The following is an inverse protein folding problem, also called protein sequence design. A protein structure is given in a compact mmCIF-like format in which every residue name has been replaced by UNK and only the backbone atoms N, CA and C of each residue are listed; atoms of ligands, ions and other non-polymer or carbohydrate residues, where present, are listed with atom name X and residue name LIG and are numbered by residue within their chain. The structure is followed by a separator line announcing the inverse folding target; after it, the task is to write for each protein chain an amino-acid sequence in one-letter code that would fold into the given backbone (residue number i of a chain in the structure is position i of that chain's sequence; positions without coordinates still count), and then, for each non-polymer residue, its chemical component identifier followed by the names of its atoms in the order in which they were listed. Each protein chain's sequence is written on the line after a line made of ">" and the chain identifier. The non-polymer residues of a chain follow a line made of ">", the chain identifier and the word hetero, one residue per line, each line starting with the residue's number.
data_IF_482650334591
#
_entry.id   IF_482650334591
#
_cell.length_a   1.000
_cell.length_b   1.000
_cell.length_c   1.000
_cell.angle_alpha   90.00
_cell.angle_beta   90.00
_cell.angle_gamma   90.00
#
_symmetry.space_group_name_H-M   'P 1'
#
loop_
_entity.id
_entity.type
_entity.pdbx_description
1 polymer ?
#
# COMPACT_ATOMS: atom_id res chain seq x y z
N UNK A 1 2.42 -10.10 7.65
CA UNK A 1 1.25 -9.53 6.95
C UNK A 1 -0.43 -9.55 7.29
N UNK A 2 -0.92 -8.21 7.74
CA UNK A 2 -2.18 -7.91 7.65
C UNK A 2 -3.19 -7.32 6.83
N UNK A 3 -4.16 -7.34 6.60
CA UNK A 3 -4.88 -6.94 5.65
C UNK A 3 -6.57 -6.94 5.87
N UNK A 4 -7.39 -5.59 5.55
CA UNK A 4 -8.47 -5.22 5.30
C UNK A 4 -9.19 -4.56 4.39
N UNK A 5 -10.60 -4.72 4.01
CA UNK A 5 -10.98 -3.80 3.35
C UNK A 5 -11.80 -2.38 4.18
N UNK A 6 -12.18 -1.67 3.44
CA UNK A 6 -13.44 -0.84 3.32
C UNK A 6 -14.15 -0.71 2.23
N UNK A 7 -15.10 -1.45 1.78
CA UNK A 7 -15.69 -2.34 0.96
C UNK A 7 -15.94 -0.60 0.31
N UNK A 8 -15.56 -1.30 -1.24
CA UNK A 8 -16.09 -0.06 -2.62
C UNK A 8 -14.76 1.29 -2.43
N UNK A 9 -13.85 1.23 -0.99
CA UNK A 9 -13.49 2.19 -1.06
C UNK A 9 -11.68 1.77 -1.45
N UNK A 10 -11.35 1.52 0.12
CA UNK A 10 -9.65 0.85 -0.56
C UNK A 10 -9.20 -0.24 0.55
N UNK A 11 -8.34 -1.07 0.43
CA UNK A 11 -7.99 -2.10 0.37
C UNK A 11 -6.58 -2.07 1.78
N UNK A 12 -6.45 -2.00 2.84
CA UNK A 12 -5.12 -1.36 3.65
C UNK A 12 -4.60 -2.59 4.59
N UNK A 13 -3.74 -2.46 3.49
CA UNK A 13 -2.01 -3.79 3.98
C UNK A 13 -1.03 -2.88 4.95
N UNK A 14 -1.21 -3.48 5.93
CA UNK A 14 0.00 -3.57 6.77
C UNK A 14 1.18 -4.64 6.95
N UNK A 15 2.54 -4.68 6.46
CA UNK A 15 3.40 -4.74 6.43
C UNK A 15 4.23 -5.13 7.80
N UNK A 16 4.96 -6.33 8.08
CA UNK A 16 5.74 -6.02 9.42
C UNK A 16 6.76 -5.48 8.78
N UNK A 17 7.98 -5.18 10.30
CA UNK A 17 9.58 -4.27 9.93
C UNK A 17 10.39 -6.13 9.20
N UNK A 18 9.98 -6.80 8.56
CA UNK A 18 10.58 -8.59 8.14
C UNK A 18 10.07 -8.14 6.55
N UNK A 19 11.32 -8.56 5.97
CA UNK A 19 10.75 -8.00 4.57
C UNK A 19 10.08 -9.44 4.12
N UNK A 20 9.43 -9.51 3.07
CA UNK A 20 8.46 -10.71 2.56
C UNK A 20 9.21 -11.40 1.90
N UNK A 21 8.99 -12.89 2.54
CA UNK A 21 9.61 -13.74 1.22
C UNK A 21 9.36 -13.96 0.01
N UNK A 22 9.96 -14.29 -0.85
CA UNK A 22 9.29 -14.43 -2.54
C UNK A 22 8.07 -15.22 -2.67
N UNK A 23 8.03 -15.94 -1.73
CA UNK A 23 6.40 -17.03 -1.91
C UNK A 23 5.42 -16.14 -0.95
N UNK A 24 5.42 -15.66 -0.17
CA UNK A 24 4.58 -14.41 0.67
C UNK A 24 4.42 -13.08 -0.60
N UNK A 25 5.49 -12.68 -1.08
CA UNK A 25 5.37 -11.99 -2.07
C UNK A 25 3.94 -11.97 -3.25
N UNK A 26 4.65 -13.17 -3.81
CA UNK A 26 3.90 -13.23 -5.14
C UNK A 26 2.40 -14.12 -4.68
N UNK A 27 2.25 -14.69 -3.45
CA UNK A 27 0.92 -14.78 -3.10
C UNK A 27 0.22 -13.91 -2.90
N UNK A 28 0.56 -13.00 -2.32
CA UNK A 28 0.16 -11.30 -2.09
C UNK A 28 -0.28 -10.53 -3.61
N UNK A 29 0.90 -10.83 -4.58
CA UNK A 29 0.39 -10.07 -5.61
C UNK A 29 -0.64 -10.74 -6.76
N UNK A 30 -0.97 -11.73 -6.16
CA UNK A 30 -1.86 -12.98 -7.21
C UNK A 30 -3.11 -12.20 -6.12
N UNK A 31 -3.16 -12.07 -5.02
CA UNK A 31 -4.33 -11.67 -4.37
C UNK A 31 -4.83 -10.20 -5.36
N UNK A 32 -3.50 -9.31 -5.31
CA UNK A 32 -4.08 -8.18 -5.69
C UNK A 32 -4.55 -8.03 -6.94
N UNK A 33 -4.17 -9.03 -7.71
CA UNK A 33 -4.29 -9.31 -9.28
C UNK A 33 -6.22 -10.21 -8.93
N UNK A 34 -6.44 -11.03 -8.59
CA UNK A 34 -7.74 -11.46 -7.89
C UNK A 34 -8.90 -10.63 -7.63
N UNK A 35 -8.33 -8.99 -7.29
CA UNK A 35 -8.93 -8.03 -6.31
C UNK A 35 -9.33 -7.05 -8.02
N UNK A 36 -8.33 -7.46 -8.45
CA UNK A 36 -8.25 -6.09 -9.76
C UNK A 36 -9.76 -5.82 -10.63
N UNK A 37 -10.14 -5.02 -10.38
CA UNK A 37 -11.75 -4.00 -10.80
C UNK A 37 -12.71 -4.24 -10.19
N UNK A 38 -12.58 -4.97 -8.59
CA UNK A 38 -13.18 -4.61 -7.67
C UNK A 38 -12.67 -3.98 -6.66
N UNK A 39 -11.45 -3.76 -6.64
CA UNK A 39 -10.83 -2.47 -5.50
C UNK A 39 -9.76 -1.71 -6.79
N UNK A 40 -9.79 -0.47 -6.79
CA UNK A 40 -8.81 0.09 -7.35
C UNK A 40 -8.26 1.18 -6.54
N UNK A 41 -8.10 1.29 -5.18
CA UNK A 41 -7.42 1.66 -4.48
C UNK A 41 -6.76 0.94 -3.04
N UNK A 42 -5.49 1.02 -2.95
CA UNK A 42 -4.94 0.32 -2.42
C UNK A 42 -4.10 1.21 -1.09
N UNK A 43 -4.01 1.24 -0.03
CA UNK A 43 -3.29 2.16 1.19
C UNK A 43 -2.32 0.62 2.24
N UNK A 44 -1.16 0.98 1.57
CA UNK A 44 0.15 0.18 2.14
C UNK A 44 0.50 0.69 3.23
N UNK A 45 1.12 0.27 4.39
CA UNK A 45 1.89 0.70 5.51
C UNK A 45 2.96 -0.48 5.42
N UNK A 46 4.40 0.15 5.93
CA UNK A 46 5.09 -0.56 5.70
C UNK A 46 6.39 0.00 6.98
N UNK A 47 7.01 -1.00 7.54
CA UNK A 47 7.66 0.07 8.52
C UNK A 47 9.09 -0.15 8.14
N UNK A 48 9.32 -0.47 6.79
CA UNK A 48 10.88 -0.11 6.27
C UNK A 48 11.31 -1.16 5.16
N UNK A 49 10.89 -2.16 5.37
CA UNK A 49 11.27 -3.53 4.47
C UNK A 49 10.52 -2.47 2.66
N UNK A 50 11.77 -2.65 1.90
CA UNK A 50 11.38 -2.52 0.51
C UNK A 50 11.54 -3.46 -0.27
N UNK A 51 10.38 -3.33 -1.47
CA UNK A 51 10.88 -4.91 -2.33
C UNK A 51 12.21 -4.46 -3.08
N UNK A 52 12.89 -6.02 -3.30
CA UNK A 52 13.73 -6.80 -4.37
C UNK A 52 13.88 -6.07 -5.16
N UNK A 53 15.09 -6.08 -5.76
CA UNK A 53 15.00 -5.94 -7.47
C UNK A 53 13.91 -7.34 -8.04
N UNK A 54 13.96 -8.24 -7.86
CA UNK A 54 13.30 -9.20 -8.45
C UNK A 54 11.85 -8.96 -7.94
N UNK A 55 11.39 -8.65 -6.99
CA UNK A 55 9.87 -8.39 -6.61
C UNK A 55 9.37 -7.18 -7.20
N UNK A 56 10.31 -5.99 -7.48
CA UNK A 56 9.70 -4.76 -8.16
C UNK A 56 9.12 -5.50 -9.64
N UNK A 57 10.19 -6.19 -10.10
CA UNK A 57 9.91 -6.87 -12.03
C UNK A 57 8.11 -7.53 -11.44
N UNK A 58 8.50 -8.07 -10.65
CA UNK A 58 7.12 -9.12 -10.10
C UNK A 58 5.89 -8.06 -9.88
N UNK A 59 6.14 -7.41 -9.14
CA UNK A 59 5.26 -6.28 -9.26
C UNK A 59 4.31 -5.46 -10.12
N UNK A 60 5.75 -5.08 -11.13
CA UNK A 60 4.91 -4.82 -12.38
C UNK A 60 4.25 -5.74 -13.40
N UNK A 61 4.55 -6.70 -13.43
CA UNK A 61 4.07 -8.09 -14.25
C UNK A 61 2.39 -8.11 -13.62
N UNK A 62 2.53 -8.25 -12.53
CA UNK A 62 1.48 -8.03 -11.54
C UNK A 62 1.03 -6.79 -11.76
N UNK A 63 1.17 -5.88 -11.87
CA UNK A 63 0.02 -4.51 -12.06
C UNK A 63 0.00 -4.58 -13.85
N UNK A 64 0.47 -4.97 -14.53
CA UNK A 64 -0.03 -5.00 -15.81
C UNK A 64 -1.24 -5.80 -16.29
N UNK A 65 -1.17 -7.18 -15.73
CA UNK A 65 -2.07 -8.38 -15.39
C UNK A 65 -3.27 -7.96 -15.10
N UNK A 66 -3.10 -7.02 -13.80
CA UNK A 66 -4.68 -6.37 -13.21
C UNK A 66 -5.36 -4.82 -14.01
N UNK A 67 -4.42 -5.13 -15.44
CA UNK A 67 -5.12 -4.25 -16.06
C UNK A 67 -4.90 -2.80 -16.18
N UNK A 68 -3.48 -2.57 -15.25
CA UNK A 68 -2.88 -1.23 -14.91
C UNK A 68 -3.67 0.07 -14.56
N UNK A 69 -5.15 -0.10 -13.83
CA UNK A 69 -5.88 0.75 -13.62
C UNK A 69 -5.98 1.32 -12.02
N UNK A 70 -5.35 0.48 -11.00
CA UNK A 70 -5.26 0.50 -9.36
C UNK A 70 -4.09 1.28 -9.50
N UNK A 71 -4.73 2.27 -8.13
CA UNK A 71 -4.25 3.56 -7.45
C UNK A 71 -3.41 2.84 -6.00
N UNK A 72 -1.91 2.98 -5.89
CA UNK A 72 -1.50 2.55 -4.79
C UNK A 72 -0.93 3.96 -3.93
N UNK A 73 -1.36 4.01 -2.57
CA UNK A 73 -0.49 4.81 -1.95
C UNK A 73 0.34 4.11 -0.65
N UNK A 74 1.59 4.50 -0.35
CA UNK A 74 2.77 3.49 0.46
C UNK A 74 2.83 4.51 1.28
N UNK A 75 2.57 4.18 2.76
CA UNK A 75 3.11 4.90 4.03
C UNK A 75 4.38 4.42 4.47
N UNK A 76 5.36 5.13 4.80
CA UNK A 76 6.16 4.63 5.60
C UNK A 76 7.47 5.73 6.26
N UNK A 77 8.00 5.10 7.23
CA UNK A 77 8.45 6.28 7.90
C UNK A 77 10.32 6.10 7.26
N UNK A 78 10.51 4.88 6.42
CA UNK A 78 11.62 5.06 5.72
C UNK A 78 12.00 5.89 4.12
N UNK A 79 12.78 6.91 5.12
CA UNK A 79 13.08 7.98 3.54
C UNK A 79 13.64 6.79 2.28
N UNK A 80 14.64 5.75 2.62
CA UNK A 80 15.31 4.82 1.50
C UNK A 80 13.97 4.20 0.84
N UNK A 81 12.66 3.52 1.33
CA UNK A 81 11.73 3.06 0.79
C UNK A 81 10.76 4.30 0.30
N UNK A 82 10.74 5.79 0.82
CA UNK A 82 10.06 6.20 -0.40
C UNK A 82 11.25 6.52 -1.53
N UNK A 83 12.26 6.90 -1.43
CA UNK A 83 12.94 6.74 -2.69
C UNK A 83 12.96 5.57 -3.74
N UNK A 84 12.61 4.13 -3.25
CA UNK A 84 12.58 3.20 -4.12
C UNK A 84 11.40 2.99 -4.61
N UNK A 85 10.10 3.69 -4.05
CA UNK A 85 8.87 3.90 -4.25
C UNK A 85 8.72 5.00 -5.73
N UNK A 86 9.56 5.95 -4.97
CA UNK A 86 9.75 6.89 -6.18
C UNK A 86 9.79 6.44 -7.66
N UNK A 87 11.11 6.14 -7.57
CA UNK A 87 11.72 5.26 -8.86
C UNK A 87 11.27 4.39 -9.48
N UNK A 88 10.41 3.21 -8.73
CA UNK A 88 8.79 2.96 -9.25
C UNK A 88 7.92 3.13 -9.57
N UNK A 89 7.27 4.29 -9.16
CA UNK A 89 5.81 4.90 -9.94
C UNK A 89 6.22 5.19 -11.34
N UNK A 90 7.78 5.55 -11.90
CA UNK A 90 7.99 5.79 -13.25
C UNK A 90 7.41 4.71 -14.17
N UNK A 91 7.35 3.46 -13.91
CA UNK A 91 7.04 2.00 -14.38
C UNK A 91 5.56 2.32 -14.65
N UNK A 92 4.89 2.49 -13.34
CA UNK A 92 3.27 2.65 -13.00
C UNK A 92 2.64 3.42 -13.13
N UNK A 93 3.10 4.56 -14.35
CA UNK A 93 2.36 5.90 -14.91
C UNK A 93 1.81 6.75 -14.10
N UNK A 94 2.91 6.66 -12.71
CA UNK A 94 2.16 7.43 -11.34
C UNK A 94 1.28 7.53 -10.36
N UNK A 95 0.74 5.72 -10.78
CA UNK A 95 -0.11 5.35 -10.13
C UNK A 95 -0.15 4.61 -8.56
N UNK A 96 1.37 4.95 -8.40
CA UNK A 96 2.25 4.10 -6.61
C UNK A 96 2.22 6.03 -6.51
N UNK A 97 2.56 5.92 -5.10
CA UNK A 97 3.15 7.34 -4.62
C UNK A 97 3.67 6.77 -3.08
N UNK A 98 4.86 7.09 -2.34
CA UNK A 98 4.77 7.19 -0.97
C UNK A 98 5.23 8.55 -0.31
N UNK A 99 4.46 8.46 1.13
CA UNK A 99 4.05 9.07 1.58
C UNK A 99 4.91 9.07 3.30
N UNK A 100 5.50 9.96 4.17
CA UNK A 100 5.97 9.48 5.82
C UNK A 100 4.22 9.23 6.01
N UNK A 101 4.23 8.48 7.78
CA UNK A 101 3.09 8.44 8.17
C UNK A 101 2.33 9.58 8.88
N UNK A 102 2.97 10.56 8.95
CA UNK A 102 2.27 11.81 9.44
C UNK A 102 1.62 12.53 7.88
N UNK A 103 1.93 11.94 6.74
CA UNK A 103 1.09 12.65 5.42
C UNK A 103 -0.29 11.55 5.14
N UNK A 104 -0.51 10.63 6.23
CA UNK A 104 -1.75 9.97 5.84
C UNK A 104 -3.08 10.45 5.01
N UNK A 105 -3.53 12.14 5.36
CA UNK A 105 -4.19 12.89 4.25
C UNK A 105 -3.43 12.66 2.66
N UNK A 106 -2.71 13.49 2.95
CA UNK A 106 -1.98 13.44 1.54
C UNK A 106 -2.15 12.21 0.82
N UNK A 107 -2.06 10.89 1.51
CA UNK A 107 -1.89 9.42 0.87
C UNK A 107 -3.80 9.38 0.28
N UNK A 108 -4.34 9.51 1.60
CA UNK A 108 -6.11 9.17 0.75
C UNK A 108 -6.38 10.27 -0.13
N UNK A 109 -6.23 11.35 -0.12
CA UNK A 109 -6.30 12.53 -0.90
C UNK A 109 -5.77 12.03 -2.43
N UNK A 110 -4.55 11.71 -2.76
CA UNK A 110 -4.27 10.86 -3.39
C UNK A 110 -4.86 9.69 -3.88
N UNK A 111 -5.33 8.73 -3.48
CA UNK A 111 -6.01 7.48 -3.64
C UNK A 111 -7.46 7.86 -3.96
N UNK A 112 -7.64 9.03 -3.87
CA UNK A 112 -8.78 9.60 -4.21
C UNK A 112 -10.23 9.31 -3.46
N UNK A 113 -10.19 8.68 -2.05
CA UNK A 113 -10.88 8.29 -1.40
C UNK A 113 -12.13 9.72 -0.74
N UNK A 114 -13.17 9.40 -0.68
CA UNK A 114 -14.25 10.31 -0.37
C UNK A 114 -14.44 10.53 1.38
N UNK A 115 -14.66 12.01 1.57
CA UNK A 115 -14.32 12.59 2.56
C UNK A 115 -15.11 11.44 3.85
N UNK A 116 -15.86 11.68 3.79
CA UNK A 116 -16.85 10.42 4.46
C UNK A 116 -16.04 8.86 4.74
N UNK A 117 -15.33 8.30 4.24
CA UNK A 117 -14.59 7.24 4.15
C UNK A 117 -13.32 7.53 4.89
N UNK A 118 -12.89 8.51 4.93
CA UNK A 118 -11.35 8.65 5.55
C UNK A 118 -11.24 8.44 7.08
N UNK A 119 -12.19 8.51 7.34
CA UNK A 119 -11.65 7.96 9.13
C UNK A 119 -12.33 6.62 9.47
N UNK A 120 -13.10 5.74 8.57
CA UNK A 120 -13.08 4.45 8.29
C UNK A 120 -12.03 4.19 8.18
N UNK A 121 -11.15 4.87 6.77
CA UNK A 121 -10.05 4.13 6.68
C UNK A 121 -8.92 4.32 7.58
N UNK A 122 -8.89 5.83 8.62
CA UNK A 122 -7.79 5.87 9.59
C UNK A 122 -8.06 4.79 10.53
N UNK A 123 -9.21 4.20 10.35
CA UNK A 123 -9.53 3.55 12.17
C UNK A 123 -8.76 2.05 11.80
N UNK A 124 -9.25 1.81 10.39
CA UNK A 124 -8.82 0.44 9.98
C UNK A 124 -7.13 0.35 9.93
N UNK A 125 -6.77 1.74 9.70
CA UNK A 125 -5.43 0.98 9.41
C UNK A 125 -4.88 1.07 10.56
N UNK A 126 -5.04 2.09 12.30
CA UNK A 126 -4.71 2.54 13.17
C UNK A 126 -5.32 0.73 13.94
N UNK A 127 -5.80 0.08 13.58
CA UNK A 127 -6.46 -1.11 14.09
C UNK A 127 -5.57 -2.35 13.07
N UNK A 128 -5.00 -2.65 12.42
CA UNK A 128 -4.03 -2.88 11.63
C UNK A 128 -2.79 -3.52 11.94
N UNK A 129 -2.59 -1.91 12.37
CA UNK A 129 -0.67 -1.21 13.22
C UNK A 129 -0.97 -1.83 14.36
N UNK A 130 -1.46 -1.53 15.36
CA UNK A 130 -1.70 -2.57 16.57
C UNK A 130 -1.87 -3.88 16.45
N UNK A 131 -2.96 -4.50 15.72
CA UNK A 131 -2.11 -6.07 15.35
C UNK A 131 -0.88 -6.21 15.13
N UNK A 132 -0.48 -5.39 14.16
CA UNK A 132 1.03 -5.71 13.91
C UNK A 132 1.68 -5.43 14.41
N UNK A 133 1.74 -4.98 15.94
CA UNK A 133 2.70 -4.61 17.01
C UNK A 133 2.88 -3.27 16.31
N UNK A 134 2.80 -2.62 15.85
CA UNK A 134 3.57 -1.43 15.00
C UNK A 134 2.86 -0.01 15.98
N UNK A 135 3.60 0.94 15.97
CA UNK A 135 3.25 2.05 16.65
C UNK A 135 1.78 2.92 15.66
N UNK A 136 0.87 3.35 16.38
CA UNK A 136 -0.24 4.15 15.20
C UNK A 136 0.64 5.21 14.57
N UNK A 137 -0.81 5.65 13.64
CA UNK A 137 0.25 6.62 13.29
C UNK A 137 0.03 8.00 13.73
N UNK A 138 1.03 8.68 13.86
CA UNK A 138 1.27 9.86 14.26
C UNK A 138 0.06 11.03 13.76
N UNK A 139 -0.47 12.11 15.08
CA UNK A 139 -1.24 13.12 14.12
C UNK A 139 -0.42 13.78 13.03
N UNK A 140 -1.56 14.48 12.41
CA UNK A 140 -1.53 14.71 11.26
C UNK A 140 -1.14 16.68 11.34
#
# INVERSE_FOLDING_TARGET
>A
MYMDQVPGVAVVIVHTDEPPSDEDWDAHLELLVSLAGAVDRVLVYTGGAGPSVAQRRRTNEAFVRAGGTGVSAILTPSRMVRGIVKAFSWAMQGQMRAFAPSEFRRAVDFLGVPADDIAPVRALLDALLERAGQAPLPPE
#
